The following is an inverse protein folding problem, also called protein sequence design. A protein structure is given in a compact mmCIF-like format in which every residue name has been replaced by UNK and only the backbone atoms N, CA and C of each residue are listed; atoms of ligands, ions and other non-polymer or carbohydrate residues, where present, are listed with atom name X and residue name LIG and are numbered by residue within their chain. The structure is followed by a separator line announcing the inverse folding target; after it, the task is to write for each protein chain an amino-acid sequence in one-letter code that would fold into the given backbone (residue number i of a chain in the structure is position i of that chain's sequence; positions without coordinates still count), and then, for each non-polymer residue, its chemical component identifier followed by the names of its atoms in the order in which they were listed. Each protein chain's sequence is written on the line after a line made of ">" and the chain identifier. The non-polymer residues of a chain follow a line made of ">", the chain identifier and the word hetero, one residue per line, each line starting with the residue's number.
data_IF_005113064144
#
_entry.id   IF_005113064144
#
_cell.length_a   1.000
_cell.length_b   1.000
_cell.length_c   1.000
_cell.angle_alpha   90.00
_cell.angle_beta   90.00
_cell.angle_gamma   90.00
#
_symmetry.space_group_name_H-M   'P 1'
#
loop_
_entity.id
_entity.type
_entity.pdbx_description
1 polymer ?
#
# COMPACT_ATOMS: atom_id res chain seq x y z
N UNK A 1 -3.54 -4.89 -8.57
CA UNK A 1 -2.71 -5.15 -7.76
C UNK A 1 -2.28 -5.42 -5.71
N UNK A 2 -1.80 -6.92 -5.60
CA UNK A 2 -2.11 -7.10 -4.68
C UNK A 2 -1.36 -6.23 -3.64
N UNK A 3 -1.73 -5.45 -2.33
CA UNK A 3 -0.79 -5.09 -1.29
C UNK A 3 -1.58 -5.81 -0.09
N UNK A 4 -2.05 -6.82 -0.11
CA UNK A 4 -2.32 -7.47 1.15
C UNK A 4 -1.78 -9.26 0.84
N UNK A 5 -0.90 -9.49 2.06
CA UNK A 5 -0.80 -11.05 2.00
C UNK A 5 -0.46 -11.20 3.46
N UNK A 6 -0.10 -12.28 3.41
CA UNK A 6 -0.28 -13.52 5.12
C UNK A 6 1.46 -13.66 4.97
N UNK A 7 2.10 -13.28 5.91
CA UNK A 7 3.20 -13.39 6.52
C UNK A 7 3.24 -13.82 7.83
N UNK A 8 3.91 -14.79 8.32
CA UNK A 8 3.51 -15.76 9.56
C UNK A 8 2.20 -15.57 9.80
N UNK A 9 1.76 -15.85 9.22
CA UNK A 9 -0.21 -16.08 9.49
C UNK A 9 -0.57 -15.16 9.93
N UNK A 10 -0.25 -13.71 9.75
CA UNK A 10 -0.48 -12.59 9.70
C UNK A 10 -0.58 -11.49 8.45
N UNK A 11 -1.88 -10.60 8.21
CA UNK A 11 -1.89 -9.74 7.66
C UNK A 11 -0.93 -8.75 7.24
N UNK A 12 -0.25 -8.47 6.35
CA UNK A 12 0.66 -7.79 6.38
C UNK A 12 0.56 -6.73 4.79
N UNK A 13 0.94 -5.87 5.02
CA UNK A 13 1.03 -4.93 3.44
C UNK A 13 2.83 -4.93 3.08
N UNK A 14 2.77 -4.69 2.27
CA UNK A 14 4.05 -4.58 1.11
C UNK A 14 5.36 -4.03 2.13
N UNK A 15 5.41 -3.05 2.33
CA UNK A 15 7.00 -2.02 3.66
C UNK A 15 6.80 -3.09 4.70
N UNK A 16 5.74 -3.81 5.32
CA UNK A 16 6.23 -4.65 6.53
C UNK A 16 6.93 -5.79 6.28
N UNK A 17 7.13 -6.19 4.81
CA UNK A 17 7.83 -7.32 4.26
C UNK A 17 9.04 -6.95 4.33
N UNK A 18 10.11 -7.74 4.39
CA UNK A 18 11.50 -7.76 4.21
C UNK A 18 11.65 -7.89 3.12
N UNK A 19 12.93 -7.21 2.46
CA UNK A 19 13.37 -7.84 1.06
C UNK A 19 13.75 -8.96 0.60
N UNK A 20 13.30 -9.59 -0.12
CA UNK A 20 13.61 -10.86 -0.84
C UNK A 20 12.52 -12.13 0.34
N UNK A 21 11.62 -11.38 0.45
CA UNK A 21 10.81 -12.96 1.38
C UNK A 21 9.83 -13.02 0.60
N UNK A 22 8.55 -13.77 0.89
CA UNK A 22 7.38 -14.16 -0.22
C UNK A 22 6.40 -14.07 1.35
N UNK A 23 5.31 -14.00 0.28
CA UNK A 23 4.18 -13.99 1.41
C UNK A 23 3.27 -14.75 0.68
N UNK A 24 1.94 -15.42 1.27
CA UNK A 24 0.77 -16.27 0.98
C UNK A 24 -0.35 -15.26 0.54
N UNK A 25 -0.57 -15.33 -0.75
CA UNK A 25 -2.28 -14.52 -1.05
C UNK A 25 -3.45 -15.23 -0.37
N UNK A 26 -3.77 -13.96 0.71
CA UNK A 26 -5.45 -14.72 1.59
C UNK A 26 -6.29 -14.95 0.44
N UNK A 27 -6.51 -15.00 -0.46
CA UNK A 27 -7.43 -15.74 -1.23
C UNK A 27 -7.16 -16.67 -2.03
N UNK A 28 -5.77 -17.27 -2.59
CA UNK A 28 -5.60 -18.33 -3.23
C UNK A 28 -4.50 -19.30 -2.35
N UNK A 29 -4.01 -18.69 -1.54
CA UNK A 29 -2.80 -19.30 -0.31
C UNK A 29 -1.61 -19.31 -1.46
N UNK A 30 -2.07 -18.98 -2.99
CA UNK A 30 -0.63 -19.17 -3.34
C UNK A 30 0.72 -18.39 -3.15
N UNK A 31 1.78 -18.35 -3.28
CA UNK A 31 2.67 -17.84 -3.01
C UNK A 31 3.26 -16.61 -3.76
N UNK A 32 3.12 -15.63 -3.21
CA UNK A 32 3.81 -14.21 -3.59
C UNK A 32 4.77 -13.50 -3.59
N UNK A 33 5.36 -13.05 -4.56
CA UNK A 33 6.58 -12.13 -4.02
C UNK A 33 6.77 -10.69 -3.89
N UNK A 34 7.84 -9.94 -2.72
CA UNK A 34 7.56 -8.16 -3.41
C UNK A 34 8.34 -7.89 -3.89
N UNK A 35 7.86 -6.92 -4.50
CA UNK A 35 8.40 -6.29 -5.69
C UNK A 35 8.50 -4.56 -5.33
N UNK A 36 9.92 -4.23 -5.47
CA UNK A 36 10.24 -3.34 -5.13
C UNK A 36 10.01 -1.97 -5.21
N UNK A 37 10.01 -0.84 -4.89
CA UNK A 37 9.82 0.68 -5.41
C UNK A 37 10.15 0.86 -6.14
N UNK A 38 10.00 1.59 -7.64
CA UNK A 38 10.92 1.79 -9.12
C UNK A 38 10.15 2.79 -10.02
N UNK A 39 11.07 3.21 -10.23
CA UNK A 39 10.87 3.83 -11.70
C UNK A 39 10.32 2.94 -13.15
N UNK A 40 9.50 2.74 -13.64
CA UNK A 40 9.64 2.61 -14.98
C UNK A 40 9.04 4.01 -15.72
N UNK A 41 10.02 3.82 -16.37
CA UNK A 41 10.35 5.43 -17.21
C UNK A 41 10.10 6.54 -16.79
N UNK A 42 8.73 7.31 -16.37
CA UNK A 42 9.02 8.72 -15.33
C UNK A 42 7.62 8.05 -14.74
N UNK A 43 7.34 6.54 -14.64
CA UNK A 43 6.16 6.64 -13.41
C UNK A 43 6.67 5.91 -12.44
N UNK A 44 6.13 6.53 -11.50
CA UNK A 44 6.71 5.99 -9.93
C UNK A 44 6.18 4.45 -9.83
N UNK A 45 6.50 3.40 -9.67
CA UNK A 45 5.56 1.85 -9.02
C UNK A 45 6.32 1.60 -7.77
N UNK A 46 4.99 1.62 -7.40
CA UNK A 46 5.26 1.40 -5.32
C UNK A 46 5.14 0.08 -5.57
N UNK A 47 6.04 -0.33 -4.65
CA UNK A 47 6.05 -1.99 -3.61
C UNK A 47 4.93 -2.28 -3.77
N UNK A 48 4.81 -3.33 -3.62
CA UNK A 48 3.51 -4.22 -4.14
C UNK A 48 3.55 -5.60 -4.13
N UNK A 49 2.82 -6.86 -4.07
CA UNK A 49 2.83 -8.00 -4.42
C UNK A 49 2.69 -8.37 -5.98
N UNK A 50 3.00 -9.81 -6.60
CA UNK A 50 3.01 -10.36 -7.56
C UNK A 50 3.22 -11.44 -6.98
N UNK A 51 2.43 -12.45 -7.89
CA UNK A 51 2.49 -14.45 -7.94
C UNK A 51 3.29 -14.58 -8.63
N UNK A 52 4.07 -15.98 -8.49
CA UNK A 52 4.85 -16.35 -8.89
C UNK A 52 4.76 -16.63 -10.18
N UNK A 53 5.94 -16.63 -11.32
CA UNK A 53 5.19 -17.14 -13.45
C UNK A 53 5.08 -18.20 -12.86
N UNK A 54 4.27 -18.95 -12.34
CA UNK A 54 3.86 -20.34 -12.83
C UNK A 54 3.07 -20.03 -13.81
N UNK A 55 2.37 -18.87 -14.45
CA UNK A 55 1.22 -18.16 -14.87
C UNK A 55 1.23 -17.57 -16.38
N UNK A 56 2.95 -17.66 -16.78
CA UNK A 56 3.85 -17.66 -18.04
C UNK A 56 3.74 -18.28 -18.88
N UNK A 57 2.76 -19.61 -19.12
CA UNK A 57 2.62 -20.28 -20.24
C UNK A 57 1.37 -20.35 -21.40
N UNK A 58 0.37 -19.62 -21.06
CA UNK A 58 -0.82 -19.09 -21.30
C UNK A 58 -0.19 -17.73 -22.16
N UNK A 59 0.68 -17.51 -23.09
CA UNK A 59 0.41 -16.42 -23.70
C UNK A 59 -1.09 -15.79 -24.26
N UNK A 60 -0.87 -14.54 -23.39
CA UNK A 60 -2.20 -13.50 -24.40
C UNK A 60 -1.59 -12.44 -23.56
N UNK A 61 -0.87 -11.47 -24.29
CA UNK A 61 -0.54 -9.97 -24.47
C UNK A 61 -1.54 -8.92 -23.80
N UNK A 62 -1.75 -9.29 -22.40
CA UNK A 62 -2.15 -7.93 -21.67
C UNK A 62 -1.61 -8.77 -20.62
N UNK A 63 -0.98 -7.94 -20.02
CA UNK A 63 -0.73 -8.06 -18.48
C UNK A 63 -1.29 -7.70 -17.30
N UNK A 64 -2.82 -9.30 -17.20
CA UNK A 64 -3.23 -9.09 -16.21
C UNK A 64 -4.14 -10.15 -15.82
N UNK A 65 -4.23 -10.90 -14.65
CA UNK A 65 -5.33 -11.64 -13.95
C UNK A 65 -4.78 -13.33 -14.47
N UNK A 66 -4.11 -13.46 -13.68
CA UNK A 66 -3.89 -15.26 -13.12
C UNK A 66 -4.86 -14.92 -12.12
N UNK A 67 -5.90 -15.64 -12.10
CA UNK A 67 -7.58 -14.99 -11.82
C UNK A 67 -7.44 -15.18 -10.29
N UNK A 68 -6.96 -14.75 -9.85
CA UNK A 68 -7.31 -14.03 -8.19
C UNK A 68 -7.22 -12.59 -8.44
N UNK A 69 -8.31 -12.13 -8.14
CA UNK A 69 -9.02 -10.73 -8.53
C UNK A 69 -8.42 -9.72 -6.31
N UNK A 70 -7.21 -10.44 -6.49
CA UNK A 70 -6.32 -10.02 -5.34
C UNK A 70 -6.51 -8.53 -5.40
N UNK A 71 -7.39 -6.97 -6.02
CA UNK A 71 -7.48 -5.86 -5.37
C UNK A 71 -7.95 -5.88 -3.90
N UNK A 72 -6.59 -5.31 -3.22
CA UNK A 72 -6.39 -5.06 -1.79
C UNK A 72 -7.74 -4.00 -1.96
N UNK A 73 -8.60 -3.81 -0.58
CA UNK A 73 -9.32 -2.47 0.16
C UNK A 73 -8.39 -1.13 -0.71
N UNK A 74 -9.52 -0.64 -0.97
CA UNK A 74 -8.58 0.63 -1.76
C UNK A 74 -8.13 1.64 -0.85
N UNK A 75 -8.41 1.60 0.52
CA UNK A 75 -7.47 2.13 2.02
C UNK A 75 -5.86 1.37 1.58
N UNK A 76 -6.25 0.38 1.97
CA UNK A 76 -4.44 -0.54 2.11
C UNK A 76 -3.81 -0.20 0.75
N UNK A 77 -4.92 0.22 -0.55
CA UNK A 77 -3.60 0.08 -1.45
C UNK A 77 -3.54 1.71 -1.03
N UNK A 78 -4.00 2.64 -0.95
CA UNK A 78 -3.25 3.92 -0.71
C UNK A 78 -2.64 4.38 0.77
N UNK A 79 -2.73 3.50 1.08
CA UNK A 79 -1.80 3.83 2.99
C UNK A 79 -0.06 3.40 2.50
N UNK A 80 -0.20 1.77 1.30
CA UNK A 80 0.98 1.42 1.42
C UNK A 80 1.78 2.15 -0.43
N UNK A 81 0.61 2.85 -1.05
CA UNK A 81 1.44 4.03 -1.99
C UNK A 81 1.95 4.49 -1.36
N UNK A 82 1.56 5.41 -0.56
CA UNK A 82 1.84 6.71 0.58
C UNK A 82 3.10 6.29 1.48
N UNK A 83 3.22 5.32 2.02
CA UNK A 83 3.95 4.53 2.40
C UNK A 83 5.76 4.81 1.72
N UNK A 84 5.38 3.75 0.37
CA UNK A 84 6.49 3.59 -1.01
C UNK A 84 7.03 4.74 -1.33
N UNK A 85 5.57 5.82 -1.30
CA UNK A 85 6.60 7.18 -1.93
C UNK A 85 7.26 8.07 -0.77
N UNK A 86 6.95 8.26 0.45
CA UNK A 86 7.29 8.48 1.58
C UNK A 86 8.97 8.06 1.71
N UNK A 87 9.22 6.41 1.82
CA UNK A 87 10.47 5.89 1.65
C UNK A 87 10.95 6.36 0.53
N UNK A 88 10.57 6.60 -0.96
CA UNK A 88 11.51 6.63 -1.81
C UNK A 88 11.92 8.03 -1.50
N UNK A 89 11.03 9.35 -1.16
CA UNK A 89 11.57 10.61 -1.18
C UNK A 89 12.45 10.85 -0.05
N UNK A 90 12.46 10.56 0.59
CA UNK A 90 13.14 10.36 2.11
C UNK A 90 13.38 9.02 2.89
N UNK A 91 14.99 9.12 2.43
CA UNK A 91 14.99 7.55 2.43
C UNK A 91 15.66 7.84 4.18
N UNK A 92 16.19 8.81 4.75
CA UNK A 92 16.66 8.86 6.26
C UNK A 92 15.83 9.28 7.21
N UNK A 93 14.45 9.40 6.57
CA UNK A 93 12.87 9.28 7.39
C UNK A 93 12.85 8.50 8.11
N UNK A 94 12.56 7.75 9.44
CA UNK A 94 11.89 7.15 10.33
C UNK A 94 10.01 7.19 9.38
N UNK A 95 9.81 5.90 8.77
CA UNK A 95 8.50 5.78 8.46
C UNK A 95 7.46 4.48 8.87
N UNK A 96 6.15 5.04 9.73
CA UNK A 96 5.42 3.32 10.18
C UNK A 96 4.04 3.99 9.85
N UNK A 97 3.41 2.82 9.71
CA UNK A 97 1.76 2.79 9.35
C UNK A 97 1.50 2.65 10.82
N UNK A 98 0.13 2.77 11.19
CA UNK A 98 -1.00 3.61 12.24
C UNK A 98 0.38 3.64 13.51
N UNK A 99 0.57 4.55 13.88
CA UNK A 99 1.73 5.16 14.88
C UNK A 99 0.86 5.95 15.58
N UNK A 100 0.40 5.97 16.81
CA UNK A 100 0.26 7.14 17.83
C UNK A 100 0.89 8.52 17.72
N UNK A 101 0.54 9.65 17.39
CA UNK A 101 1.06 10.91 17.64
C UNK A 101 -0.04 12.22 18.05
N UNK A 102 0.32 12.55 19.23
CA UNK A 102 -0.56 13.82 19.90
C UNK A 102 -2.14 13.05 19.88
N UNK A 103 -2.48 12.10 20.60
CA UNK A 103 -3.85 11.41 20.44
C UNK A 103 -4.65 11.32 18.96
N UNK A 104 -3.79 11.17 18.31
CA UNK A 104 -4.34 10.80 16.67
C UNK A 104 -3.63 9.57 15.94
N UNK A 105 -4.10 8.98 15.11
CA UNK A 105 -3.62 7.91 14.38
C UNK A 105 -3.93 7.61 13.08
N UNK A 106 -3.01 8.39 12.79
CA UNK A 106 -2.06 8.99 11.42
C UNK A 106 -2.20 7.27 10.31
N UNK A 107 -2.74 7.21 9.02
CA UNK A 107 -2.70 5.89 8.60
C UNK A 107 -0.80 6.26 7.81
N UNK A 108 -0.64 6.61 7.73
CA UNK A 108 0.96 6.68 7.66
C UNK A 108 1.70 7.93 8.16
N UNK A 109 3.05 7.78 8.97
CA UNK A 109 2.98 8.63 9.75
C UNK A 109 5.19 8.64 9.31
N UNK A 110 5.44 9.77 8.93
CA UNK A 110 6.97 10.01 9.01
C UNK A 110 7.48 11.07 9.66
N UNK A 111 8.89 10.47 10.32
CA UNK A 111 9.79 11.76 11.12
C UNK A 111 11.15 11.75 10.85
N UNK A 112 11.52 13.13 10.27
CA UNK A 112 12.66 13.40 9.98
C UNK A 112 13.60 13.16 11.06
N UNK A 113 15.12 12.94 11.07
CA UNK A 113 15.82 12.90 11.88
C UNK A 113 16.00 14.60 12.78
N UNK A 114 16.04 15.60 11.54
CA UNK A 114 15.91 17.23 12.21
C UNK A 114 14.92 17.55 11.52
N UNK A 115 14.46 18.87 11.64
CA UNK A 115 13.13 19.25 11.42
C UNK A 115 13.78 19.87 9.89
N UNK A 116 12.94 20.19 9.02
CA UNK A 116 12.96 20.12 7.67
C UNK A 116 11.74 20.92 7.59
N UNK A 117 12.22 21.85 6.93
CA UNK A 117 11.06 23.21 5.69
C UNK A 117 10.97 22.65 4.82
N UNK A 118 9.57 22.52 4.29
CA UNK A 118 8.44 23.12 5.03
C UNK A 118 7.75 22.30 5.92
N UNK A 119 8.04 21.23 6.48
CA UNK A 119 7.04 20.18 7.03
C UNK A 119 8.05 19.94 8.52
N UNK A 120 8.80 20.56 8.85
CA UNK A 120 8.75 20.71 10.53
C UNK A 120 9.37 19.62 10.87
N UNK A 121 8.65 18.72 11.84
CA UNK A 121 9.20 17.46 12.07
C UNK A 121 9.16 15.98 11.60
N UNK A 122 7.87 16.03 10.55
CA UNK A 122 7.19 14.83 9.90
C UNK A 122 6.21 15.63 8.79
N UNK A 123 5.40 14.28 8.34
CA UNK A 123 4.47 14.09 7.86
C UNK A 123 3.21 13.40 8.04
N UNK A 124 2.55 13.44 8.78
CA UNK A 124 1.30 12.84 8.59
C UNK A 124 0.44 12.53 7.48
N UNK A 125 0.23 11.50 7.04
CA UNK A 125 -1.07 11.09 5.69
C UNK A 125 -1.79 10.25 6.19
N UNK A 126 -3.09 10.73 5.92
CA UNK A 126 -4.24 10.06 5.80
C UNK A 126 -5.01 10.28 4.22
N UNK A 127 -5.40 8.76 4.59
CA UNK A 127 -5.94 7.93 3.17
C UNK A 127 -7.27 8.23 2.97
N UNK A 128 -8.33 9.17 2.42
CA UNK A 128 -9.55 8.82 2.09
C UNK A 128 -9.96 8.48 1.04
N UNK A 129 -10.72 7.53 0.59
CA UNK A 129 -11.61 7.15 -0.82
C UNK A 129 -12.70 7.44 -0.57
N UNK A 130 -13.60 8.62 -1.68
CA UNK A 130 -14.80 8.78 -1.43
C UNK A 130 -15.38 7.59 -2.26
N UNK A 131 -16.03 6.40 -1.10
CA UNK A 131 -16.85 5.36 -2.03
C UNK A 131 -18.25 6.36 -3.07
N UNK A 132 -17.88 6.77 -4.52
CA UNK A 132 -18.81 6.63 -5.01
C UNK A 132 -20.22 6.34 -5.25
N UNK A 133 -20.78 5.16 -4.14
CA UNK A 133 -21.50 3.83 -3.86
C UNK A 133 -22.38 4.86 -2.95
N UNK A 134 -22.50 5.59 -1.95
CA UNK A 134 -23.64 6.44 -0.94
C UNK A 134 -24.24 6.87 -1.55
N UNK A 135 -25.27 7.42 -2.10
CA UNK A 135 -26.48 7.96 -2.41
C UNK A 135 -26.36 9.61 -0.99
N UNK A 136 -25.51 10.32 -1.95
CA UNK A 136 -26.03 11.62 -0.61
C UNK A 136 -27.13 12.47 -0.95
N UNK A 137 -28.61 11.62 -1.04
CA UNK A 137 -29.49 12.18 -1.05
C UNK A 137 -30.82 11.78 0.02
N UNK A 138 -29.61 11.02 1.26
CA UNK A 138 -30.15 9.87 2.24
C UNK A 138 -29.69 11.04 3.36
N UNK A 139 -29.74 12.21 3.57
CA UNK A 139 -29.23 13.11 5.13
C UNK A 139 -29.96 14.57 4.75
N UNK A 140 -31.39 14.23 4.56
CA UNK A 140 -32.06 15.59 4.80
C UNK A 140 -33.10 15.35 6.19
N UNK A 141 -32.14 15.70 7.40
CA UNK A 141 -32.84 16.16 8.25
C UNK A 141 -33.50 17.77 8.58
N UNK A 142 -34.33 18.14 7.88
CA UNK A 142 -35.18 18.77 8.37
C UNK A 142 -35.38 19.54 9.33
N UNK A 143 -34.77 20.76 9.61
CA UNK A 143 -34.94 22.00 10.20
C UNK A 143 -36.64 22.10 10.12
#
# INVERSE_FOLDING_TARGET
>A
MPYLGLYDEEEVLPPQVPDGESVLCPVCEEQMSVVRSHYRDSTFVSRHFRHSDQDEQLGNANGGDGGCAGESDIHYKMKSIAYARLENDYPDASIEFESELDGRIPDVRLEFPEPTAPYGKGIAVEAQYQNTGKDKAAVTIRL
#
